data_IF_525226124251
#
_entry.id   IF_525226124251
#
_cell.length_a   1.000
_cell.length_b   1.000
_cell.length_c   1.000
_cell.angle_alpha   90.00
_cell.angle_beta   90.00
_cell.angle_gamma   90.00
#
_symmetry.space_group_name_H-M   'P 1'
#
loop_
_entity.id
_entity.type
_entity.pdbx_description
1 polymer ?
#
# COMPACT_ATOMS: atom_id res chain seq x y z
N UNK A 1 30.11 -12.16 5.11
CA UNK A 1 29.00 -10.76 5.68
C UNK A 1 27.84 -12.11 5.16
N UNK A 2 27.28 -12.37 6.45
CA UNK A 2 25.61 -13.06 6.11
C UNK A 2 25.01 -11.90 4.78
N UNK A 3 24.66 -12.58 4.19
CA UNK A 3 23.59 -11.43 2.93
C UNK A 3 22.47 -11.93 4.28
N UNK A 4 22.03 -10.74 3.97
CA UNK A 4 20.86 -10.81 4.92
C UNK A 4 19.99 -10.95 3.77
N UNK A 5 19.42 -12.44 4.53
CA UNK A 5 18.28 -13.44 4.04
C UNK A 5 16.99 -11.71 3.84
N UNK A 6 16.67 -11.81 2.52
CA UNK A 6 15.22 -10.92 1.90
C UNK A 6 14.40 -11.48 2.59
N UNK A 7 13.19 -11.03 3.13
CA UNK A 7 11.93 -11.97 3.63
C UNK A 7 10.70 -11.42 2.88
N UNK A 8 10.29 -12.63 2.56
CA UNK A 8 9.29 -12.21 1.55
C UNK A 8 9.54 -11.69 0.45
N UNK A 9 9.13 -11.34 -1.11
CA UNK A 9 9.56 -10.40 -1.89
C UNK A 9 10.21 -12.01 -2.82
N UNK A 10 9.59 -12.98 -2.68
CA UNK A 10 10.07 -14.22 -3.94
C UNK A 10 9.34 -13.78 -5.23
N UNK A 11 8.59 -13.27 -5.07
CA UNK A 11 8.44 -12.88 -6.82
C UNK A 11 8.63 -11.42 -7.34
N UNK A 12 9.17 -10.23 -6.52
CA UNK A 12 9.72 -9.61 -7.07
C UNK A 12 10.81 -10.04 -7.42
N UNK A 13 11.55 -10.47 -6.46
CA UNK A 13 13.29 -11.22 -6.73
C UNK A 13 13.16 -12.15 -7.99
N UNK A 14 12.31 -12.87 -8.71
CA UNK A 14 12.21 -13.37 -9.47
C UNK A 14 11.40 -12.77 -10.72
N UNK A 15 11.43 -11.62 -10.34
CA UNK A 15 11.04 -10.44 -11.36
C UNK A 15 12.54 -10.10 -12.07
N UNK A 16 12.63 -9.46 -10.93
CA UNK A 16 14.27 -8.80 -11.13
C UNK A 16 15.44 -9.85 -11.90
N UNK A 17 15.25 -11.38 -11.36
CA UNK A 17 15.87 -12.26 -11.78
C UNK A 17 15.40 -12.21 -13.24
N UNK A 18 14.49 -12.73 -13.51
CA UNK A 18 14.20 -12.78 -15.26
C UNK A 18 14.64 -11.73 -15.97
N UNK A 19 14.11 -10.42 -15.45
CA UNK A 19 15.22 -9.07 -16.38
C UNK A 19 16.56 -9.56 -16.31
N UNK A 20 16.99 -9.27 -15.51
CA UNK A 20 18.68 -9.90 -14.94
C UNK A 20 19.31 -10.77 -16.08
N UNK A 21 18.09 -12.03 -16.38
CA UNK A 21 19.42 -13.16 -17.48
C UNK A 21 17.93 -12.91 -18.66
N UNK A 22 18.00 -11.87 -18.67
CA UNK A 22 17.04 -11.60 -20.43
C UNK A 22 18.02 -11.40 -21.14
N UNK A 23 17.94 -11.83 -22.58
CA UNK A 23 19.00 -11.39 -23.45
C UNK A 23 18.89 -10.13 -24.43
N UNK A 24 17.86 -9.05 -23.90
CA UNK A 24 18.04 -7.74 -24.39
C UNK A 24 17.77 -6.91 -23.10
N UNK A 25 18.13 -5.22 -23.84
CA UNK A 25 18.61 -4.45 -22.74
C UNK A 25 16.79 -4.02 -21.65
N UNK A 26 16.73 -4.25 -20.18
CA UNK A 26 15.61 -4.15 -19.41
C UNK A 26 15.70 -2.53 -19.04
N UNK A 27 14.61 -2.04 -19.02
CA UNK A 27 14.38 -0.88 -18.47
C UNK A 27 13.63 -1.16 -17.02
N UNK A 28 13.64 -1.18 -15.87
CA UNK A 28 13.10 -2.15 -14.74
C UNK A 28 12.42 -0.60 -13.74
N UNK A 29 11.29 -0.45 -13.58
CA UNK A 29 11.00 0.24 -12.55
C UNK A 29 10.24 -0.45 -11.23
N UNK A 30 11.01 -0.31 -10.26
CA UNK A 30 10.29 -0.18 -8.64
C UNK A 30 10.04 0.54 -8.20
N UNK A 31 8.56 0.81 -7.61
CA UNK A 31 7.88 1.58 -7.25
C UNK A 31 6.77 1.22 -6.00
N UNK A 32 6.19 2.13 -5.30
CA UNK A 32 5.49 1.89 -4.41
C UNK A 32 5.98 2.78 -3.31
N UNK A 33 5.37 2.60 -2.22
CA UNK A 33 4.78 3.31 -1.34
C UNK A 33 5.85 3.67 -0.57
N UNK A 34 6.41 4.80 0.01
CA UNK A 34 7.44 5.32 1.06
C UNK A 34 7.51 3.61 2.38
N UNK A 35 8.71 3.80 2.47
CA UNK A 35 8.97 2.85 3.92
C UNK A 35 8.71 1.53 3.32
N UNK A 36 8.56 0.89 2.31
CA UNK A 36 8.11 -0.58 2.01
C UNK A 36 9.12 -1.40 1.19
N UNK A 37 10.75 -0.91 1.38
CA UNK A 37 12.03 -1.57 1.46
C UNK A 37 12.46 -1.96 -0.35
N UNK A 38 11.50 -0.73 -1.33
CA UNK A 38 12.42 -0.39 -2.90
C UNK A 38 13.48 -0.51 -2.86
N UNK A 39 14.26 0.47 -2.39
CA UNK A 39 15.90 0.63 -2.51
C UNK A 39 16.51 -0.80 -1.78
N UNK A 40 16.01 -1.70 -0.51
CA UNK A 40 16.19 -2.63 0.32
C UNK A 40 16.39 -3.80 -0.69
N UNK A 41 15.30 -3.94 -1.44
CA UNK A 41 15.03 -5.40 -2.50
C UNK A 41 16.55 -5.33 -3.84
N UNK A 42 16.57 -4.08 -4.50
CA UNK A 42 17.19 -3.45 -5.31
C UNK A 42 18.44 -3.78 -5.15
N UNK A 43 19.16 -3.14 -3.56
CA UNK A 43 20.31 -3.15 -2.63
C UNK A 43 20.46 -5.26 -2.21
N UNK A 44 19.76 -5.46 -1.98
CA UNK A 44 19.94 -7.24 -1.95
C UNK A 44 20.28 -7.96 -3.14
N UNK A 45 19.28 -7.53 -3.73
CA UNK A 45 18.97 -8.34 -5.25
C UNK A 45 20.50 -8.55 -5.85
N UNK A 46 21.20 -7.25 -5.98
CA UNK A 46 22.42 -7.12 -6.45
C UNK A 46 23.90 -6.86 -6.00
N UNK A 47 23.50 -7.37 -4.35
CA UNK A 47 24.45 -7.38 -3.42
C UNK A 47 25.26 -5.98 -3.37
N UNK A 48 24.72 -4.75 -3.84
CA UNK A 48 24.72 -3.49 -3.86
C UNK A 48 26.56 -2.97 -4.86
N UNK A 49 26.19 -4.23 -5.91
CA UNK A 49 27.18 -4.31 -7.30
C UNK A 49 26.10 -3.78 -8.42
N UNK A 50 26.55 -2.63 -8.69
CA UNK A 50 26.42 -1.98 -9.66
C UNK A 50 27.42 -1.26 -10.32
N UNK A 51 27.40 -0.97 -11.51
CA UNK A 51 28.16 0.09 -12.84
C UNK A 51 27.86 1.42 -12.24
N UNK A 52 27.09 1.63 -12.16
CA UNK A 52 26.32 2.89 -11.83
C UNK A 52 24.99 3.06 -10.97
N UNK A 53 25.50 4.27 -9.92
CA UNK A 53 24.33 4.07 -8.92
C UNK A 53 24.12 5.93 -8.41
N UNK A 54 22.82 6.31 -8.72
CA UNK A 54 22.79 7.75 -8.30
C UNK A 54 21.45 7.86 -7.31
N UNK A 55 21.18 8.83 -6.04
CA UNK A 55 20.13 8.61 -5.65
C UNK A 55 19.59 10.54 -5.36
N UNK A 56 18.17 10.24 -6.29
CA UNK A 56 17.77 11.64 -6.36
C UNK A 56 17.56 12.34 -4.80
N UNK A 57 18.28 13.74 -5.07
CA UNK A 57 17.65 14.08 -3.38
C UNK A 57 16.74 14.93 -3.52
N UNK A 58 16.50 14.85 -2.05
CA UNK A 58 14.66 15.66 -1.78
C UNK A 58 14.97 16.83 -1.92
N UNK A 59 13.63 17.90 -2.73
CA UNK A 59 13.99 18.84 -2.76
C UNK A 59 15.29 19.71 -3.25
N UNK A 60 16.23 18.92 -4.18
CA UNK A 60 17.74 19.78 -4.46
C UNK A 60 16.82 20.39 -5.79
N UNK A 61 17.57 21.65 -5.99
CA UNK A 61 17.71 22.37 -7.31
C UNK A 61 18.58 21.55 -8.48
N UNK A 62 18.32 21.71 -9.90
CA UNK A 62 18.53 20.82 -11.25
C UNK A 62 20.48 21.13 -10.58
N UNK A 63 20.75 21.87 -10.62
CA UNK A 63 22.28 22.10 -10.32
C UNK A 63 22.70 21.14 -9.02
N UNK A 64 22.30 21.28 -7.91
CA UNK A 64 22.30 20.32 -6.93
C UNK A 64 22.40 18.43 -7.52
N UNK A 65 21.22 19.06 -8.08
CA UNK A 65 21.32 17.40 -8.80
C UNK A 65 22.34 16.75 -9.45
N UNK A 66 22.83 17.52 -10.77
CA UNK A 66 23.64 17.61 -11.35
C UNK A 66 25.01 16.95 -10.96
N UNK A 67 25.45 18.44 -9.99
CA UNK A 67 26.05 17.92 -8.88
C UNK A 67 26.28 16.71 -8.09
N UNK A 68 25.70 16.21 -7.89
CA UNK A 68 24.63 15.31 -7.04
C UNK A 68 25.70 13.68 -8.13
N UNK A 69 25.18 13.88 -9.31
CA UNK A 69 25.23 12.57 -10.19
C UNK A 69 26.71 12.51 -10.55
N UNK A 70 27.14 13.65 -11.20
CA UNK A 70 28.78 14.43 -11.21
C UNK A 70 29.56 13.78 -10.22
N UNK A 71 29.37 13.35 -9.39
CA UNK A 71 29.89 12.90 -7.89
C UNK A 71 29.82 11.43 -7.97
N UNK A 72 28.61 10.88 -8.03
CA UNK A 72 28.52 9.76 -8.46
C UNK A 72 29.38 9.08 -9.67
N UNK A 73 28.96 9.86 -10.91
CA UNK A 73 30.24 9.40 -12.08
C UNK A 73 31.82 9.37 -12.01
N UNK A 74 32.07 10.20 -11.01
CA UNK A 74 33.50 10.32 -10.47
C UNK A 74 34.06 8.82 -10.08
N UNK A 75 33.13 8.52 -8.79
CA UNK A 75 33.17 7.76 -7.86
C UNK A 75 33.06 5.79 -8.72
N UNK A 76 31.92 5.73 -9.54
CA UNK A 76 31.81 4.55 -10.68
C UNK A 76 33.04 4.61 -11.50
N UNK A 77 33.50 6.04 -12.32
CA UNK A 77 33.97 5.69 -13.33
C UNK A 77 35.97 5.82 -12.60
N UNK A 78 36.05 6.03 -11.33
CA UNK A 78 37.20 6.26 -10.70
C UNK A 78 38.46 7.52 -11.03
N UNK A 79 37.50 8.38 -11.51
CA UNK A 79 37.87 9.67 -12.09
C UNK A 79 38.88 10.61 -11.20
N UNK A 80 40.03 11.59 -11.38
CA UNK A 80 40.86 12.34 -10.81
C UNK A 80 39.68 13.37 -10.58
N UNK A 81 38.97 14.12 -11.36
CA UNK A 81 38.43 15.55 -11.51
C UNK A 81 37.04 15.25 -11.43
N UNK A 82 36.60 15.70 -10.73
CA UNK A 82 34.90 15.36 -11.12
C UNK A 82 34.08 16.55 -11.97
N UNK A 83 33.27 15.63 -13.36
CA UNK A 83 32.39 16.18 -14.42
C UNK A 83 31.95 17.56 -13.78
N UNK A 84 31.60 18.46 -14.52
CA UNK A 84 30.76 19.35 -14.36
C UNK A 84 29.83 19.60 -15.64
N UNK A 85 28.89 19.28 -15.51
CA UNK A 85 27.34 18.96 -16.12
C UNK A 85 26.85 20.66 -16.46
N UNK A 86 26.17 21.25 -17.35
CA UNK A 86 25.05 22.34 -17.50
C UNK A 86 23.94 21.53 -17.85
N UNK A 87 23.46 20.46 -18.36
CA UNK A 87 22.48 19.63 -18.49
C UNK A 87 22.06 17.97 -18.44
N UNK A 88 21.10 17.40 -18.24
CA UNK A 88 20.89 15.55 -18.31
C UNK A 88 21.36 15.69 -19.28
N UNK A 89 21.66 15.90 -20.64
CA UNK A 89 21.67 15.25 -21.50
C UNK A 89 23.41 15.17 -21.60
N UNK A 90 24.03 16.22 -21.38
CA UNK A 90 25.64 16.16 -20.66
C UNK A 90 25.87 15.19 -19.93
N UNK A 91 25.23 14.68 -18.42
CA UNK A 91 25.43 14.19 -17.31
C UNK A 91 25.11 12.55 -18.38
N UNK A 92 23.64 12.33 -19.15
CA UNK A 92 24.08 11.01 -19.60
C UNK A 92 24.50 10.61 -21.21
N UNK A 93 24.94 11.58 -21.70
CA UNK A 93 25.99 11.23 -22.87
C UNK A 93 27.47 10.82 -21.66
N UNK A 94 27.75 11.54 -20.87
CA UNK A 94 29.13 11.08 -19.91
C UNK A 94 29.09 9.89 -19.38
N UNK A 95 27.57 9.03 -18.79
CA UNK A 95 27.49 7.92 -18.45
C UNK A 95 27.42 6.92 -19.16
N UNK A 96 27.21 7.24 -21.04
CA UNK A 96 27.14 6.25 -21.77
C UNK A 96 28.68 5.67 -22.25
N UNK A 97 29.40 7.06 -21.89
CA UNK A 97 30.86 7.31 -22.47
C UNK A 97 31.54 6.06 -21.52
N UNK A 98 31.41 6.40 -20.09
CA UNK A 98 31.80 5.79 -19.09
C UNK A 98 31.08 4.36 -19.15
N UNK A 99 29.99 3.58 -19.19
CA UNK A 99 29.22 2.59 -19.31
C UNK A 99 29.92 1.45 -20.45
N UNK A 100 30.38 2.52 -21.82
CA UNK A 100 30.99 1.97 -23.25
C UNK A 100 32.41 1.10 -23.03
N UNK A 101 32.75 2.29 -21.99
CA UNK A 101 34.22 1.81 -21.45
C UNK A 101 34.26 0.33 -20.42
N UNK A 102 33.47 -0.57 -20.02
CA UNK A 102 33.72 -1.03 -18.78
C UNK A 102 33.93 -2.59 -20.36
N UNK A 103 34.07 -4.10 -19.51
CA UNK A 103 34.47 -4.99 -19.80
C UNK A 103 32.70 -5.90 -20.75
N UNK A 104 32.99 -6.10 -21.66
CA UNK A 104 31.61 -6.58 -22.15
C UNK A 104 30.65 -7.96 -22.02
N UNK A 105 32.11 -8.49 -20.97
CA UNK A 105 31.69 -9.88 -20.51
C UNK A 105 30.54 -9.83 -19.66
N UNK A 106 29.74 -8.92 -18.58
CA UNK A 106 28.64 -8.76 -18.32
C UNK A 106 27.60 -8.15 -18.52
N UNK A 107 26.63 -8.30 -17.62
CA UNK A 107 25.26 -7.11 -17.84
C UNK A 107 25.91 -6.19 -17.03
N UNK A 108 25.45 -5.05 -17.55
CA UNK A 108 26.00 -3.80 -16.99
C UNK A 108 24.52 -3.35 -16.33
N UNK A 109 25.12 -2.56 -14.73
CA UNK A 109 23.80 -2.26 -14.09
C UNK A 109 23.79 -1.14 -13.57
N UNK A 110 22.39 0.10 -14.17
CA UNK A 110 22.01 1.48 -13.72
C UNK A 110 21.47 1.81 -12.77
N UNK A 111 21.59 1.95 -11.29
CA UNK A 111 20.36 1.77 -10.48
C UNK A 111 20.46 3.68 -10.04
N UNK A 112 19.21 3.86 -10.47
CA UNK A 112 18.61 5.14 -10.09
C UNK A 112 18.00 5.08 -9.22
N UNK A 113 17.93 5.57 -7.85
CA UNK A 113 17.11 5.51 -6.24
C UNK A 113 16.58 6.84 -6.65
N UNK A 114 14.82 6.95 -5.77
CA UNK A 114 14.16 8.25 -5.74
C UNK A 114 14.11 8.82 -7.02
N UNK A 115 13.72 8.34 -8.23
CA UNK A 115 13.96 9.50 -9.45
C UNK A 115 13.42 10.22 -9.54
N UNK A 116 12.17 10.37 -8.48
CA UNK A 116 10.96 11.79 -8.93
C UNK A 116 11.41 12.69 -8.46
N UNK A 117 12.64 13.17 -7.64
CA UNK A 117 13.08 13.80 -6.72
C UNK A 117 14.01 14.51 -7.63
N UNK A 118 15.10 13.94 -9.02
CA UNK A 118 15.88 13.87 -9.89
C UNK A 118 14.90 15.24 -10.81
N UNK A 119 13.37 14.93 -10.62
CA UNK A 119 12.58 15.59 -12.00
C UNK A 119 12.26 16.89 -11.77
N UNK A 120 13.08 17.80 -11.69
CA UNK A 120 12.83 19.57 -11.29
C UNK A 120 12.23 20.05 -12.18
N UNK A 121 11.61 21.40 -11.61
CA UNK A 121 10.86 22.03 -12.60
C UNK A 121 11.77 22.52 -13.55
N UNK A 122 11.19 22.43 -15.06
CA UNK A 122 12.49 22.72 -16.06
C UNK A 122 14.02 22.40 -16.14
N UNK A 123 13.74 21.22 -15.65
CA UNK A 123 15.06 20.35 -15.55
C UNK A 123 15.35 19.62 -16.51
N UNK A 124 14.20 19.36 -17.62
CA UNK A 124 14.19 18.43 -18.83
C UNK A 124 15.13 16.61 -18.69
N UNK A 125 14.61 16.22 -17.24
CA UNK A 125 15.14 15.26 -17.02
C UNK A 125 14.59 14.11 -17.51
N UNK A 126 13.27 14.14 -17.61
CA UNK A 126 12.39 12.84 -18.27
C UNK A 126 12.93 13.21 -19.71
N UNK A 127 13.58 14.02 -20.45
CA UNK A 127 13.17 14.25 -21.78
C UNK A 127 14.65 14.04 -22.07
N UNK A 128 15.41 13.82 -21.38
CA UNK A 128 17.20 13.55 -21.46
C UNK A 128 17.09 12.10 -21.24
N UNK A 129 16.65 11.72 -20.15
CA UNK A 129 16.55 10.09 -19.90
C UNK A 129 15.40 9.47 -21.27
N UNK A 130 14.76 9.79 -21.72
CA UNK A 130 13.98 9.35 -23.02
C UNK A 130 15.06 9.49 -24.09
N UNK A 131 15.59 10.76 -24.33
CA UNK A 131 16.98 10.27 -25.30
C UNK A 131 18.51 9.16 -25.30
N UNK A 132 18.27 9.36 -23.90
CA UNK A 132 19.78 8.35 -23.54
C UNK A 132 18.71 7.00 -24.11
N UNK A 133 17.77 6.46 -22.85
CA UNK A 133 17.14 5.28 -23.21
C UNK A 133 16.79 4.47 -24.90
N UNK A 134 16.40 5.52 -25.63
CA UNK A 134 15.75 5.02 -26.99
C UNK A 134 16.99 5.17 -27.70
N UNK A 135 18.10 6.41 -27.76
CA UNK A 135 18.62 6.57 -28.50
C UNK A 135 19.96 5.62 -28.58
N UNK A 136 20.61 5.04 -27.50
CA UNK A 136 21.21 3.97 -26.86
C UNK A 136 20.75 2.96 -26.13
N UNK A 137 20.42 2.55 -24.76
CA UNK A 137 20.61 1.72 -23.95
C UNK A 137 19.38 1.14 -24.20
N UNK A 138 18.20 0.78 -25.62
CA UNK A 138 17.49 0.20 -25.74
C UNK A 138 17.54 -0.53 -27.03
N UNK A 139 18.97 -0.04 -27.52
CA UNK A 139 19.63 -0.73 -28.84
C UNK A 139 20.53 -1.72 -28.37
N UNK A 140 21.32 -1.59 -27.25
CA UNK A 140 22.13 -2.03 -26.35
C UNK A 140 20.91 -3.86 -25.79
N UNK A 141 22.32 -4.92 -25.43
CA UNK A 141 21.48 -6.46 -25.13
C UNK A 141 22.35 -6.47 -23.77
N UNK A 142 23.05 -5.69 -22.79
CA UNK A 142 23.10 -5.69 -21.87
C UNK A 142 23.31 -5.12 -20.67
N UNK A 143 22.29 -4.21 -21.40
CA UNK A 143 21.99 -2.83 -20.28
C UNK A 143 20.73 -3.57 -18.90
N UNK A 144 20.74 -3.39 -18.23
CA UNK A 144 19.53 -3.38 -16.98
C UNK A 144 19.67 -1.60 -16.11
N UNK A 145 19.01 -1.13 -16.98
CA UNK A 145 18.44 0.18 -16.21
C UNK A 145 16.85 0.03 -15.18
N UNK A 146 17.50 0.43 -13.86
CA UNK A 146 16.90 0.30 -12.58
C UNK A 146 16.11 1.83 -12.33
N UNK A 147 15.05 1.91 -12.34
CA UNK A 147 14.66 3.03 -11.60
C UNK A 147 13.93 2.60 -10.45
N UNK A 148 13.98 3.48 -9.29
CA UNK A 148 12.96 3.34 -8.08
C UNK A 148 12.68 4.97 -7.69
N UNK A 149 11.10 5.03 -7.10
CA UNK A 149 10.37 5.85 -6.95
C UNK A 149 9.66 5.85 -5.73
N UNK A 150 9.44 6.63 -4.57
CA UNK A 150 8.30 6.37 -3.49
C UNK A 150 6.84 7.19 -4.43
N UNK A 151 7.22 7.96 -4.67
CA UNK A 151 5.95 8.80 -5.63
C UNK A 151 5.39 7.95 -6.96
N UNK A 152 4.30 6.73 -6.34
CA UNK A 152 4.13 6.24 -7.40
C UNK A 152 3.30 6.88 -8.28
N UNK A 153 2.97 7.84 -8.23
CA UNK A 153 2.22 8.68 -9.24
C UNK A 153 3.00 9.08 -10.37
N UNK A 154 3.98 9.66 -9.50
CA UNK A 154 5.20 10.55 -10.63
C UNK A 154 5.54 9.62 -11.59
N UNK A 155 6.04 7.85 -10.81
CA UNK A 155 6.36 7.20 -11.58
C UNK A 155 5.33 6.48 -12.59
N UNK A 156 4.25 6.68 -12.55
CA UNK A 156 3.08 6.02 -13.12
C UNK A 156 2.96 7.29 -14.33
N UNK A 157 2.48 8.69 -14.05
CA UNK A 157 2.27 9.17 -15.15
C UNK A 157 3.39 9.56 -15.97
N UNK A 158 4.64 9.79 -15.44
CA UNK A 158 5.64 10.22 -16.61
C UNK A 158 6.29 9.28 -17.05
N UNK A 159 6.86 7.75 -16.32
CA UNK A 159 7.25 6.44 -16.65
C UNK A 159 6.42 5.96 -17.89
N UNK A 160 5.27 5.82 -17.38
CA UNK A 160 4.39 4.34 -18.00
C UNK A 160 2.94 4.78 -18.59
N UNK A 161 2.53 5.84 -18.22
CA UNK A 161 1.28 6.42 -18.76
C UNK A 161 1.75 7.42 -19.60
N UNK A 162 2.75 7.91 -19.61
CA UNK A 162 3.21 9.06 -20.36
C UNK A 162 3.06 8.78 -22.02
N UNK A 163 2.28 9.36 -22.62
CA UNK A 163 2.35 9.32 -24.20
C UNK A 163 3.43 9.90 -24.89
N UNK A 164 4.71 9.83 -24.34
CA UNK A 164 5.92 10.46 -24.83
C UNK A 164 6.77 9.57 -25.23
N UNK A 165 8.31 9.31 -25.76
CA UNK A 165 9.10 8.62 -25.96
C UNK A 165 9.25 7.09 -25.26
N UNK A 166 9.35 7.19 -23.55
CA UNK A 166 9.47 6.18 -22.57
C UNK A 166 8.16 5.19 -22.67
N UNK A 167 6.83 5.30 -23.11
CA UNK A 167 5.81 4.63 -23.50
C UNK A 167 6.43 3.66 -24.17
N UNK A 168 5.53 2.35 -23.74
CA UNK A 168 6.12 0.88 -24.18
C UNK A 168 7.78 0.31 -23.79
N UNK A 169 8.41 1.29 -23.38
CA UNK A 169 9.99 1.18 -23.37
C UNK A 169 10.19 0.84 -22.04
N UNK A 170 9.48 0.87 -21.12
CA UNK A 170 9.27 0.12 -20.04
C UNK A 170 9.24 -0.91 -19.96
N UNK A 171 10.35 -2.29 -19.63
CA UNK A 171 10.02 -3.30 -19.55
C UNK A 171 9.24 -4.56 -18.68
N UNK A 172 9.57 -3.76 -17.29
CA UNK A 172 8.53 -4.06 -16.46
C UNK A 172 8.44 -3.20 -15.17
N UNK A 173 7.43 -3.74 -15.08
CA UNK A 173 7.05 -2.66 -13.51
C UNK A 173 6.83 -3.66 -12.50
N UNK A 174 7.53 -2.97 -11.13
CA UNK A 174 7.32 -4.02 -10.14
C UNK A 174 6.72 -2.82 -8.62
N UNK A 175 5.69 -3.68 -8.65
CA UNK A 175 5.32 -2.84 -7.40
C UNK A 175 5.24 -3.73 -5.93
N UNK A 176 5.41 -2.78 -4.99
CA UNK A 176 6.35 -3.14 -4.02
C UNK A 176 5.09 -2.75 -2.72
N UNK A 177 4.36 -4.07 -2.40
CA UNK A 177 3.42 -3.51 -1.78
C UNK A 177 3.60 -3.82 -0.11
N UNK A 178 2.95 -3.44 0.71
CA UNK A 178 3.38 -3.19 2.38
C UNK A 178 2.99 -5.33 2.71
N UNK A 179 3.72 -5.55 3.49
CA UNK A 179 3.71 -6.88 3.83
C UNK A 179 2.33 -7.62 3.74
N UNK A 180 1.54 -8.51 3.77
CA UNK A 180 0.18 -9.26 4.04
C UNK A 180 0.72 -9.65 5.48
N UNK A 181 -0.52 -9.99 6.48
CA UNK A 181 -0.13 -10.67 7.69
C UNK A 181 1.07 -11.53 7.84
N UNK A 182 0.87 -12.65 6.68
CA UNK A 182 1.66 -14.15 6.27
C UNK A 182 3.37 -13.03 6.51
N UNK A 183 3.40 -12.37 5.61
CA UNK A 183 4.76 -11.58 5.15
C UNK A 183 5.03 -11.13 6.65
N UNK A 184 4.42 -10.44 7.20
CA UNK A 184 4.42 -9.66 8.18
C UNK A 184 4.99 -10.79 9.85
N UNK A 185 4.30 -12.02 9.39
CA UNK A 185 4.61 -13.36 10.71
C UNK A 185 5.83 -13.23 10.52
N UNK A 186 6.44 -13.82 9.07
CA UNK A 186 7.34 -13.86 8.72
C UNK A 186 9.07 -13.67 9.27
N UNK A 187 8.42 -11.87 8.61
CA UNK A 187 9.34 -10.80 8.95
C UNK A 187 9.93 -10.68 10.53
N UNK A 188 8.99 -10.81 11.12
CA UNK A 188 9.10 -10.53 12.87
C UNK A 188 9.50 -11.86 13.56
N UNK A 189 9.31 -13.02 13.06
CA UNK A 189 10.06 -14.76 13.22
C UNK A 189 11.43 -13.94 13.09
N UNK A 190 11.61 -13.62 11.79
CA UNK A 190 12.97 -13.36 11.65
C UNK A 190 13.93 -12.51 12.16
N UNK A 191 13.37 -11.85 12.72
CA UNK A 191 13.85 -10.77 13.93
C UNK A 191 13.56 -11.50 15.11
N UNK A 192 13.03 -12.77 15.88
CA UNK A 192 13.44 -13.02 16.77
C UNK A 192 12.20 -12.71 17.90
N UNK A 193 11.03 -11.84 17.23
CA UNK A 193 9.87 -11.83 17.64
C UNK A 193 8.54 -12.95 17.51
N UNK A 194 8.07 -13.61 18.74
CA UNK A 194 7.81 -14.59 18.33
C UNK A 194 6.18 -14.29 19.06
N UNK A 195 5.37 -13.12 18.32
CA UNK A 195 3.83 -13.11 18.88
C UNK A 195 2.85 -14.52 18.66
N UNK A 196 1.87 -14.24 19.05
CA UNK A 196 0.66 -15.15 18.29
C UNK A 196 0.51 -14.28 17.46
N UNK A 197 -0.37 -15.27 16.25
CA UNK A 197 -1.60 -14.40 15.53
C UNK A 197 -2.32 -13.59 15.65
N UNK A 198 -2.92 -13.82 16.72
CA UNK A 198 -4.00 -12.40 17.60
C UNK A 198 -2.95 -10.96 17.95
N UNK A 199 -1.73 -11.27 18.07
CA UNK A 199 -1.22 -10.13 18.53
C UNK A 199 -0.02 -9.53 17.08
N UNK A 200 -0.09 -10.33 16.63
CA UNK A 200 0.21 -9.85 15.07
C UNK A 200 -0.71 -9.29 14.78
N UNK A 201 -1.77 -9.67 14.14
CA UNK A 201 -3.26 -9.09 13.99
C UNK A 201 -3.30 -7.66 14.75
N UNK A 202 -3.20 -7.59 15.74
CA UNK A 202 -3.26 -6.53 16.39
C UNK A 202 -1.89 -5.25 16.30
N UNK A 203 -1.09 -5.37 15.90
CA UNK A 203 -0.62 -4.80 15.70
C UNK A 203 -0.25 -4.56 14.00
N UNK A 204 -0.60 -5.36 13.53
CA UNK A 204 -0.94 -4.87 11.73
C UNK A 204 -1.96 -3.72 12.45
N UNK A 205 -3.17 -3.88 13.00
CA UNK A 205 -4.13 -3.10 12.42
C UNK A 205 -3.28 -1.39 13.15
N UNK A 206 -2.58 -1.57 13.85
CA UNK A 206 -1.72 -0.22 14.36
C UNK A 206 -1.00 0.30 13.28
N UNK A 207 -0.16 -0.18 12.41
CA UNK A 207 1.30 0.08 11.43
C UNK A 207 0.83 -0.79 10.48
N UNK A 208 0.38 -1.07 9.79
CA UNK A 208 -0.02 -2.51 8.51
C UNK A 208 1.34 -3.08 8.63
N UNK A 209 1.62 -3.81 7.10
CA UNK A 209 2.37 -4.59 6.68
C UNK A 209 3.83 -3.50 6.51
N UNK A 210 3.84 -2.96 7.05
CA UNK A 210 5.45 -1.57 6.51
C UNK A 210 6.68 -1.90 6.91
N UNK A 211 7.74 -2.54 6.08
CA UNK A 211 8.76 -3.47 6.78
C UNK A 211 9.42 -1.98 7.86
N UNK A 212 9.52 -0.99 7.54
CA UNK A 212 10.13 0.38 8.29
C UNK A 212 9.99 0.41 9.54
N UNK A 213 8.68 0.46 9.81
CA UNK A 213 7.85 0.22 10.81
C UNK A 213 8.09 -0.80 12.02
N UNK A 214 8.02 -2.17 11.22
CA UNK A 214 8.49 -3.24 11.63
C UNK A 214 9.64 -3.50 12.05
N UNK A 215 10.41 -2.86 11.47
CA UNK A 215 12.10 -2.76 12.05
C UNK A 215 12.63 -1.95 13.00
N UNK A 216 11.91 -1.20 13.62
CA UNK A 216 11.56 -0.56 14.96
C UNK A 216 11.10 -1.20 15.92
N UNK A 217 10.77 -2.36 15.94
CA UNK A 217 10.31 -3.07 16.95
C UNK A 217 11.74 -3.82 17.47
N UNK A 218 11.30 -3.94 18.98
CA UNK A 218 12.44 -4.54 19.92
C UNK A 218 11.57 -5.81 20.35
N UNK A 219 12.72 -6.86 20.11
CA UNK A 219 12.19 -7.83 20.80
C UNK A 219 12.30 -8.69 22.15
N UNK A 220 12.65 -7.26 22.96
CA UNK A 220 13.09 -7.40 24.39
C UNK A 220 11.59 -6.98 24.93
N UNK A 221 10.40 -6.86 24.19
CA UNK A 221 9.51 -5.83 24.90
C UNK A 221 8.09 -6.23 24.56
N UNK A 222 6.78 -6.42 24.87
CA UNK A 222 6.04 -6.78 24.89
C UNK A 222 5.33 -5.98 23.31
N UNK A 223 4.22 -6.60 22.59
CA UNK A 223 3.59 -5.96 21.74
C UNK A 223 2.96 -3.76 22.43
N UNK A 224 2.66 -4.50 23.39
CA UNK A 224 1.58 -2.80 24.02
C UNK A 224 3.05 -2.10 24.07
N UNK A 225 4.22 -2.47 24.61
CA UNK A 225 4.84 -1.94 25.18
C UNK A 225 5.84 -1.18 24.31
N UNK A 226 5.79 -1.93 22.90
CA UNK A 226 6.74 -1.58 21.51
C UNK A 226 5.54 -0.04 21.21
N UNK A 227 4.32 -0.16 21.15
CA UNK A 227 3.16 0.63 21.20
C UNK A 227 3.16 1.89 21.68
N UNK A 228 3.62 1.77 22.82
CA UNK A 228 3.90 3.19 24.08
C UNK A 228 5.45 3.67 23.33
N UNK A 229 6.20 3.27 23.18
CA UNK A 229 7.75 3.64 22.69
C UNK A 229 7.42 4.03 21.33
N UNK A 230 7.12 3.35 20.65
CA UNK A 230 7.16 3.79 19.05
C UNK A 230 5.95 5.36 18.69
N UNK A 231 5.03 5.18 19.18
CA UNK A 231 3.86 6.31 19.40
C UNK A 231 3.59 7.35 20.65
N UNK A 232 3.67 6.86 22.41
CA UNK A 232 3.23 7.98 22.72
C UNK A 232 4.03 8.68 23.60
N UNK A 233 5.73 7.92 23.82
CA UNK A 233 6.54 8.96 24.40
C UNK A 233 7.35 9.88 23.81
N UNK A 234 7.49 10.58 24.02
CA UNK A 234 8.27 11.78 23.79
C UNK A 234 9.18 12.08 22.81
N UNK A 235 9.32 12.55 21.88
CA UNK A 235 10.02 13.03 20.38
C UNK A 235 9.83 10.98 19.80
N UNK A 236 8.89 10.09 20.14
CA UNK A 236 8.66 8.33 19.93
C UNK A 236 8.74 8.47 17.79
N UNK A 237 9.53 8.18 17.44
CA UNK A 237 9.67 7.67 16.13
C UNK A 237 8.67 7.92 15.22
N UNK A 238 7.54 7.47 15.33
CA UNK A 238 6.18 7.08 14.92
C UNK A 238 5.41 8.10 15.19
N UNK A 239 5.44 8.83 16.21
CA UNK A 239 4.72 9.93 16.17
C UNK A 239 5.09 11.40 15.53
N UNK A 240 6.03 11.51 15.10
CA UNK A 240 6.94 12.34 14.06
C UNK A 240 6.91 12.18 12.61
N UNK A 241 6.85 10.49 12.27
CA UNK A 241 6.87 10.19 10.97
C UNK A 241 5.39 10.64 10.37
N UNK A 242 4.83 11.02 10.91
CA UNK A 242 3.24 11.58 9.65
C UNK A 242 3.43 12.44 9.26
N UNK A 243 4.13 13.81 9.76
CA UNK A 243 4.38 14.70 8.43
C UNK A 243 5.55 15.06 7.62
N UNK A 244 6.12 14.19 8.01
CA UNK A 244 7.26 13.34 6.69
C UNK A 244 6.87 12.71 5.55
N UNK A 245 5.68 11.80 6.16
CA UNK A 245 5.38 10.69 5.37
C UNK A 245 4.50 11.27 3.71
N UNK A 246 3.49 12.39 4.38
CA UNK A 246 3.17 12.61 3.20
C UNK A 246 3.69 14.11 2.43
N UNK A 247 4.70 14.75 3.25
CA UNK A 247 5.39 15.96 2.56
C UNK A 247 6.39 15.16 1.65
N UNK A 248 6.91 13.91 1.92
CA UNK A 248 7.88 13.57 1.06
C UNK A 248 7.60 12.71 -0.20
N UNK A 249 6.38 12.53 -0.34
CA UNK A 249 4.94 11.71 -1.44
C UNK A 249 4.80 12.70 -2.03
N UNK A 250 4.05 13.55 -1.86
CA UNK A 250 3.09 14.79 -2.36
C UNK A 250 3.36 16.54 -2.44
N UNK A 251 3.63 16.79 -3.17
CA UNK A 251 4.20 17.62 -3.28
C UNK A 251 2.42 18.81 -3.15
N UNK A 252 2.19 19.87 -2.36
CA UNK A 252 1.56 20.86 -1.44
C UNK A 252 0.70 19.34 -0.61
N UNK A 253 1.11 18.65 0.19
CA UNK A 253 0.56 17.65 1.06
C UNK A 253 -0.60 18.09 1.43
N UNK A 254 -0.78 19.33 1.86
CA UNK A 254 -2.43 20.03 2.97
C UNK A 254 -3.15 19.41 1.86
N UNK A 255 -3.43 19.38 0.23
CA UNK A 255 -4.38 18.63 -0.26
C UNK A 255 -4.83 17.51 0.22
N UNK A 256 -4.09 16.67 -0.01
CA UNK A 256 -3.93 15.35 0.19
C UNK A 256 -4.45 14.97 1.40
N UNK A 257 -3.77 15.50 2.93
CA UNK A 257 -4.70 15.59 4.21
C UNK A 257 -5.72 15.74 4.17
N UNK A 258 -6.56 17.16 3.62
CA UNK A 258 -7.79 17.23 3.38
C UNK A 258 -8.60 16.22 3.06
N UNK A 259 -8.12 15.49 2.20
CA UNK A 259 -9.35 14.36 1.64
C UNK A 259 -8.85 13.27 2.80
N UNK A 260 -7.95 13.13 3.02
CA UNK A 260 -7.62 11.94 3.99
C UNK A 260 -8.01 11.82 5.64
N UNK A 261 -8.27 13.01 6.15
CA UNK A 261 -8.84 13.53 7.38
C UNK A 261 -10.75 13.58 7.48
N UNK A 262 -11.09 13.77 5.65
CA UNK A 262 -12.30 13.51 5.40
C UNK A 262 -12.63 12.10 5.25
N UNK A 263 -12.06 11.30 4.63
CA UNK A 263 -11.87 10.12 4.67
C UNK A 263 -11.79 9.52 6.30
N UNK A 264 -10.98 9.42 6.99
CA UNK A 264 -11.25 9.46 8.60
C UNK A 264 -12.43 9.74 9.32
N UNK A 265 -12.81 10.64 9.57
CA UNK A 265 -14.52 10.64 9.56
C UNK A 265 -15.35 10.36 9.30
N UNK A 266 -15.59 9.44 8.35
CA UNK A 266 -16.36 9.09 7.69
C UNK A 266 -15.96 7.27 6.94
N UNK A 267 -15.67 6.53 8.40
CA UNK A 267 -15.65 4.99 8.08
C UNK A 267 -16.47 3.88 7.08
N UNK A 268 -17.54 4.53 7.04
CA UNK A 268 -17.91 3.91 5.65
C UNK A 268 -17.72 3.94 4.25
N UNK A 269 -16.67 5.15 4.31
CA UNK A 269 -16.17 5.72 2.78
C UNK A 269 -17.02 6.78 2.30
N UNK A 270 -16.31 7.57 1.44
CA UNK A 270 -16.85 8.43 0.48
C UNK A 270 -17.34 8.58 -0.79
N UNK A 271 -17.84 9.18 -1.50
CA UNK A 271 -18.39 8.99 -2.94
C UNK A 271 -17.65 10.19 -3.62
N UNK A 272 -17.35 10.55 -4.93
CA UNK A 272 -16.76 11.69 -5.22
C UNK A 272 -17.20 13.02 -4.94
N UNK A 273 -19.07 12.64 -5.23
CA UNK A 273 -19.66 14.00 -5.41
C UNK A 273 -19.74 14.48 -2.98
N UNK A 274 -19.39 13.83 -2.43
CA UNK A 274 -19.71 13.93 -1.20
C UNK A 274 -18.11 14.26 -0.87
N UNK A 275 -16.97 13.85 -1.32
CA UNK A 275 -15.62 14.53 -1.35
C UNK A 275 -16.09 16.17 -2.19
N UNK A 276 -16.26 15.83 -2.78
CA UNK A 276 -16.39 17.47 -3.33
C UNK A 276 -16.99 18.61 -2.93
N UNK A 277 -18.58 18.08 -2.22
CA UNK A 277 -19.03 19.12 -1.71
C UNK A 277 -18.37 19.21 -0.47
N UNK A 278 -17.48 18.33 0.57
CA UNK A 278 -16.93 18.70 1.63
C UNK A 278 -15.51 19.12 2.05
N UNK A 279 -14.67 19.21 0.27
CA UNK A 279 -13.34 20.01 0.70
C UNK A 279 -13.66 21.11 -0.06
N UNK A 280 -12.32 21.38 -0.26
CA UNK A 280 -11.67 22.31 -1.00
C UNK A 280 -11.21 22.16 -2.47
N UNK A 281 -11.26 21.09 -2.89
CA UNK A 281 -11.44 20.77 -4.08
C UNK A 281 -12.38 20.49 -4.93
N UNK A 282 -12.12 20.94 -6.34
CA UNK A 282 -13.12 20.80 -7.39
C UNK A 282 -12.68 19.72 -8.25
N UNK A 283 -13.41 18.98 -9.55
CA UNK A 283 -12.59 18.78 -11.10
C UNK A 283 -11.62 18.02 -10.68
N UNK A 284 -10.97 18.45 -11.40
CA UNK A 284 -9.41 17.29 -12.03
C UNK A 284 -8.60 17.91 -10.66
N UNK A 285 -8.58 19.01 -10.22
CA UNK A 285 -7.83 18.50 -8.99
C UNK A 285 -8.26 17.15 -8.05
N UNK A 286 -9.33 17.30 -7.49
CA UNK A 286 -9.74 16.12 -6.77
C UNK A 286 -9.76 14.41 -7.18
N UNK A 287 -9.81 14.62 -8.36
CA UNK A 287 -9.37 13.42 -9.42
C UNK A 287 -8.63 13.14 -9.35
N UNK A 288 -6.92 14.28 -9.28
CA UNK A 288 -5.36 13.11 -9.42
C UNK A 288 -5.59 13.43 -7.96
N UNK A 289 -6.13 13.95 -6.84
CA UNK A 289 -5.50 13.57 -5.75
C UNK A 289 -6.24 12.13 -4.89
N UNK A 290 -7.57 11.90 -5.20
CA UNK A 290 -7.38 10.70 -5.23
C UNK A 290 -6.88 9.50 -5.96
N UNK A 291 -6.51 9.33 -7.09
CA UNK A 291 -5.89 9.00 -8.20
C UNK A 291 -4.25 8.09 -7.80
N UNK A 292 -3.78 9.67 -7.12
CA UNK A 292 -2.30 9.68 -6.34
C UNK A 292 -2.36 9.17 -4.85
N UNK A 293 -3.35 9.12 -3.54
CA UNK A 293 -3.90 8.78 -3.05
C UNK A 293 -3.63 6.70 -2.93
N UNK A 294 -5.04 6.66 -3.66
CA UNK A 294 -4.76 5.40 -4.16
C UNK A 294 -3.67 5.00 -5.02
N UNK A 295 -2.82 5.37 -5.53
CA UNK A 295 -1.34 4.66 -6.21
C UNK A 295 -0.82 4.84 -4.68
N UNK A 296 -0.69 5.40 -3.90
CA UNK A 296 0.05 4.97 -3.03
C UNK A 296 -0.21 4.31 -1.86
N UNK A 297 -1.08 3.95 -1.74
CA UNK A 297 -2.22 2.44 -0.79
C UNK A 297 -2.79 3.58 0.49
N UNK A 298 -2.46 4.81 -0.06
CA UNK A 298 -3.54 5.58 1.46
C UNK A 298 -5.10 5.24 1.28
N UNK A 299 -5.71 5.21 0.35
CA UNK A 299 -7.30 5.07 0.20
C UNK A 299 -7.20 3.95 -0.62
N UNK A 300 -8.43 3.23 -1.04
CA UNK A 300 -8.84 2.22 -1.77
C UNK A 300 -10.27 2.60 -1.97
N UNK A 301 -10.73 2.71 -3.66
CA UNK A 301 -11.58 2.73 -4.47
C UNK A 301 -12.46 1.23 -4.45
N UNK A 302 -13.50 1.43 -4.32
CA UNK A 302 -14.53 0.20 -4.76
C UNK A 302 -15.79 0.47 -4.83
N UNK A 303 -16.36 -0.10 -5.93
CA UNK A 303 -17.83 -0.56 -6.25
C UNK A 303 -18.92 -0.42 -4.78
N UNK A 304 -20.03 0.20 -5.50
CA UNK A 304 -20.92 -0.30 -4.77
C UNK A 304 -22.23 -1.15 -5.38
N UNK A 305 -22.69 -2.43 -4.77
CA UNK A 305 -23.31 -3.77 -5.09
C UNK A 305 -24.33 -2.91 -6.22
N UNK A 306 -24.36 -3.16 -7.24
CA UNK A 306 -25.62 -3.21 -9.12
C UNK A 306 -25.01 -1.23 -9.24
N UNK A 307 -24.00 -0.91 -9.11
CA UNK A 307 -23.52 0.16 -9.42
C UNK A 307 -22.72 -0.34 -10.44
N UNK A 308 -22.34 0.56 -12.03
CA UNK A 308 -21.47 0.03 -13.00
C UNK A 308 -20.60 1.28 -12.78
N UNK A 309 -20.85 2.58 -12.90
CA UNK A 309 -20.05 3.36 -12.62
C UNK A 309 -20.28 4.80 -11.93
N UNK A 310 -21.31 4.90 -11.54
CA UNK A 310 -21.93 5.65 -10.30
C UNK A 310 -21.57 5.08 -8.94
N UNK A 311 -21.56 6.04 -8.20
CA UNK A 311 -21.28 5.51 -6.51
C UNK A 311 -20.02 4.63 -5.97
N UNK A 312 -18.74 5.40 -6.39
CA UNK A 312 -17.66 4.63 -6.19
C UNK A 312 -17.42 5.36 -4.76
N UNK A 313 -16.80 4.22 -3.83
CA UNK A 313 -16.77 4.70 -2.52
C UNK A 313 -14.93 4.65 -2.47
N UNK A 314 -14.67 5.94 -1.95
CA UNK A 314 -13.01 5.93 -1.20
C UNK A 314 -13.25 5.94 -0.05
N UNK A 315 -12.37 5.11 0.54
CA UNK A 315 -11.86 4.55 1.83
C UNK A 315 -10.45 4.78 2.35
N UNK A 316 -10.38 5.16 3.47
CA UNK A 316 -8.82 5.61 3.83
C UNK A 316 -8.30 4.29 4.43
N UNK A 317 -7.37 3.57 4.05
CA UNK A 317 -6.93 2.13 4.53
C UNK A 317 -5.36 2.26 5.08
N UNK A 318 -4.63 3.13 5.05
CA UNK A 318 -3.76 3.09 5.83
C UNK A 318 -3.58 3.37 7.74
N UNK A 319 -3.07 1.84 8.14
CA UNK A 319 -3.30 1.35 9.08
C UNK A 319 -2.82 2.21 10.24
N UNK A 320 -1.72 2.69 9.74
CA UNK A 320 -1.04 3.92 10.35
C UNK A 320 -1.28 5.65 10.80
N UNK A 321 -1.80 5.87 9.38
CA UNK A 321 -2.91 6.78 9.44
C UNK A 321 -3.94 7.35 10.35
N UNK A 322 -4.59 6.03 10.05
CA UNK A 322 -6.34 6.02 10.71
C UNK A 322 -6.11 5.64 12.41
N UNK A 323 -4.64 4.92 12.78
CA UNK A 323 -4.37 4.93 14.24
C UNK A 323 -3.63 6.20 14.84
N UNK A 324 -2.82 7.04 13.92
CA UNK A 324 -2.29 8.18 14.53
C UNK A 324 -3.64 9.35 14.41
N UNK A 325 -4.30 9.27 13.61
CA UNK A 325 -5.84 10.20 13.82
C UNK A 325 -6.29 10.58 14.85
N UNK A 326 -6.36 8.34 15.65
CA UNK A 326 -7.51 8.32 16.41
C UNK A 326 -6.94 8.27 17.67
N UNK A 327 -5.57 8.34 17.48
CA UNK A 327 -5.06 8.19 19.41
C UNK A 327 -3.59 9.16 19.51
N UNK A 328 -3.17 9.53 18.16
CA UNK A 328 -2.31 10.72 18.67
C UNK A 328 -2.69 12.06 18.53
N UNK A 329 -3.54 12.13 17.45
CA UNK A 329 -3.76 13.61 17.01
C UNK A 329 -4.90 14.34 17.63
N UNK A 330 -6.09 13.00 17.69
CA UNK A 330 -6.92 13.51 18.56
C UNK A 330 -6.77 13.29 20.17
N UNK A 331 -6.17 12.89 20.73
CA UNK A 331 -5.95 12.77 21.86
C UNK A 331 -4.13 13.78 21.97
N UNK A 332 -4.51 15.12 22.68
CA UNK A 332 -3.21 15.68 23.24
C UNK A 332 -2.76 15.05 24.84
N UNK A 333 -3.09 13.65 24.72
CA UNK A 333 -2.29 13.16 26.07
C UNK A 333 -0.57 13.39 26.33
N UNK A 334 -0.31 13.56 27.49
CA UNK A 334 0.97 13.46 28.11
C UNK A 334 1.19 12.00 28.53
N UNK A 335 0.39 10.94 28.78
CA UNK A 335 0.59 9.58 29.37
C UNK A 335 1.28 8.95 27.97
N UNK A 336 3.12 8.62 28.45
CA UNK A 336 4.07 7.93 27.61
C UNK A 336 3.43 6.50 27.68
N UNK A 337 2.35 5.83 28.49
CA UNK A 337 1.94 4.39 28.50
C UNK A 337 0.46 4.68 28.16
N UNK A 338 0.06 5.44 27.15
CA UNK A 338 -1.33 6.04 27.30
C UNK A 338 -1.51 4.09 26.48
N UNK A 339 -1.44 3.70 25.77
CA UNK A 339 -2.16 2.10 24.94
C UNK A 339 -1.89 1.24 26.43
N UNK A 340 -0.51 1.09 27.16
CA UNK A 340 -1.17 0.80 28.41
C UNK A 340 -1.91 0.51 28.97
N UNK A 341 -2.33 1.82 29.21
CA UNK A 341 -3.14 2.08 30.26
C UNK A 341 -5.11 2.02 29.77
N UNK A 342 -5.36 1.78 28.30
CA UNK A 342 -6.18 2.16 27.79
C UNK A 342 -6.29 1.03 27.00
N UNK A 343 -5.44 0.10 26.69
CA UNK A 343 -6.02 -1.23 25.66
C UNK A 343 -6.99 -2.12 25.96
N UNK A 344 -7.73 -2.24 26.99
CA UNK A 344 -9.24 -2.67 27.35
C UNK A 344 -10.30 -1.86 26.83
N UNK A 345 -10.12 -0.48 26.47
CA UNK A 345 -11.04 0.27 26.48
C UNK A 345 -11.97 0.55 25.44
N UNK A 346 -13.43 0.68 25.83
CA UNK A 346 -14.86 0.65 25.14
C UNK A 346 -13.74 1.57 23.30
N UNK A 347 -12.95 2.49 23.49
CA UNK A 347 -12.21 2.85 22.25
C UNK A 347 -11.49 2.53 21.63
N UNK A 348 -10.66 1.42 22.06
CA UNK A 348 -9.81 0.59 21.81
C UNK A 348 -10.55 -0.32 20.99
N UNK A 349 -11.45 -0.99 21.60
CA UNK A 349 -12.30 -2.31 21.19
C UNK A 349 -13.37 -1.83 20.26
N UNK A 350 -13.85 -1.20 20.18
CA UNK A 350 -14.25 -0.01 18.98
C UNK A 350 -13.40 -0.07 17.73
N UNK A 351 -12.54 0.56 17.99
CA UNK A 351 -11.75 1.28 16.82
C UNK A 351 -10.92 -0.36 16.54
N UNK A 352 -10.62 -1.10 16.98
CA UNK A 352 -10.12 -2.49 16.88
C UNK A 352 -10.93 -3.44 15.61
N UNK A 353 -12.41 -3.27 16.30
CA UNK A 353 -13.09 -3.61 15.26
C UNK A 353 -13.30 -3.06 13.71
N UNK A 354 -13.05 -1.71 14.18
CA UNK A 354 -13.29 -1.18 12.06
C UNK A 354 -11.74 -1.58 11.08
N UNK A 355 -10.96 -1.05 12.38
CA UNK A 355 -9.82 -1.78 11.96
C UNK A 355 -9.58 -3.31 11.02
N UNK A 356 -9.75 -4.13 11.79
CA UNK A 356 -10.06 -5.63 11.18
C UNK A 356 -11.13 -5.79 10.26
N UNK A 357 -12.24 -4.72 10.13
CA UNK A 357 -12.71 -5.21 8.34
C UNK A 357 -11.72 -4.63 7.41
N UNK A 358 -10.77 -3.53 7.49
CA UNK A 358 -9.88 -2.54 6.63
C UNK A 358 -9.12 -3.89 6.54
N UNK A 359 -8.53 -5.02 6.97
CA UNK A 359 -7.31 -5.84 7.51
C UNK A 359 -8.10 -6.74 6.19
N UNK A 360 -9.48 -7.27 6.78
CA UNK A 360 -9.99 -8.25 5.83
C UNK A 360 -10.63 -7.38 4.37
N UNK A 361 -10.52 -6.55 4.26
CA UNK A 361 -11.00 -5.94 2.63
C UNK A 361 -9.51 -5.93 1.83
N UNK A 362 -8.18 -5.99 2.93
CA UNK A 362 -6.60 -5.55 2.60
C UNK A 362 -6.35 -7.39 2.22
N UNK A 363 -7.34 -8.17 2.77
CA UNK A 363 -7.05 -10.45 2.56
C UNK A 363 -7.80 -10.80 1.81
N UNK A 364 -8.79 -9.72 0.88
CA UNK A 364 -9.89 -10.22 -0.16
C UNK A 364 -9.15 -11.84 -1.06
N UNK A 365 -7.81 -11.86 -1.40
CA UNK A 365 -7.45 -13.23 -1.64
C UNK A 365 -7.31 -14.34 -1.05
N UNK A 366 -6.91 -14.10 0.46
CA UNK A 366 -7.26 -15.19 1.28
C UNK A 366 -8.22 -15.69 2.29
N UNK A 367 -9.10 -14.76 1.85
CA UNK A 367 -10.97 -15.48 1.89
C UNK A 367 -11.46 -15.94 1.04
N UNK A 368 -10.88 -14.93 -0.04
CA UNK A 368 -11.34 -16.53 -1.24
C UNK A 368 -10.27 -17.44 -1.41
N UNK A 369 -9.16 -17.67 -0.66
CA UNK A 369 -8.89 -19.25 -0.51
C UNK A 369 -9.41 -19.99 0.08
N UNK A 370 -10.05 -19.72 1.33
CA UNK A 370 -10.11 -19.81 2.29
C UNK A 370 -11.41 -20.93 2.32
N UNK A 371 -12.98 -19.60 1.50
CA UNK A 371 -13.74 -20.06 0.83
C UNK A 371 -13.58 -21.06 -0.19
N UNK A 372 -12.89 -21.51 -0.65
CA UNK A 372 -12.44 -22.47 -1.72
C UNK A 372 -13.04 -21.74 -3.18
N UNK A 373 -12.90 -20.54 -3.62
CA UNK A 373 -13.65 -19.95 -4.86
C UNK A 373 -12.30 -19.11 -5.38
N UNK A 374 -11.34 -19.55 -4.98
CA UNK A 374 -10.05 -18.59 -5.73
C UNK A 374 -10.09 -19.16 -6.99
N UNK A 375 -10.91 -20.03 -7.73
CA UNK A 375 -11.15 -20.41 -9.14
C UNK A 375 -12.01 -20.26 -9.58
N UNK A 376 -12.70 -19.34 -8.80
CA UNK A 376 -13.91 -18.61 -9.63
C UNK A 376 -13.91 -17.37 -10.06
N UNK A 377 -14.58 -16.80 -11.22
CA UNK A 377 -14.31 -15.46 -10.97
C UNK A 377 -15.53 -14.81 -10.44
N UNK A 378 -14.91 -13.83 -9.22
CA UNK A 378 -15.36 -12.70 -8.21
C UNK A 378 -15.07 -11.61 -8.09
N UNK A 379 -16.45 -10.62 -8.17
CA UNK A 379 -16.33 -8.91 -8.19
C UNK A 379 -16.62 -9.01 -6.26
N UNK A 380 -15.56 -7.75 -5.87
CA UNK A 380 -16.14 -7.68 -4.34
C UNK A 380 -16.66 -5.79 -4.36
N UNK A 381 -17.59 -6.16 -3.67
CA UNK A 381 -18.32 -4.64 -3.73
C UNK A 381 -18.25 -3.94 -2.10
N UNK A 382 -18.96 -3.00 -2.08
CA UNK A 382 -20.16 -2.94 -0.65
C UNK A 382 -21.44 -2.63 -0.90
N UNK A 383 -22.17 -3.03 -0.05
CA UNK A 383 -23.80 -2.68 -0.10
C UNK A 383 -24.48 -1.63 0.46
N UNK A 384 -25.18 -0.71 0.52
CA UNK A 384 -25.61 0.15 1.58
C UNK A 384 -27.00 0.98 0.61
N UNK A 385 -27.86 0.32 1.63
CA UNK A 385 -29.37 0.90 1.80
C UNK A 385 -29.96 2.27 2.06
N UNK A 386 -30.01 3.32 1.94
CA UNK A 386 -30.77 4.61 2.59
C UNK A 386 -32.37 4.46 2.17
N UNK A 387 -32.91 4.39 3.21
CA UNK A 387 -34.72 4.37 2.71
C UNK A 387 -35.10 5.88 2.03
N UNK A 388 -36.14 6.07 0.77
CA UNK A 388 -36.32 7.46 0.86
C UNK A 388 -36.72 8.24 2.01
N UNK A 389 -36.63 9.28 1.79
CA UNK A 389 -37.14 10.40 3.17
C UNK A 389 -38.69 9.98 3.19
N UNK A 390 -39.67 9.84 2.45
CA UNK A 390 -41.07 9.53 2.62
C UNK A 390 -41.06 7.85 3.35
N UNK A 391 -39.96 7.11 3.59
CA UNK A 391 -40.21 5.68 3.34
C UNK A 391 -39.75 5.12 5.23
N UNK A 392 -41.00 4.79 5.89
CA UNK A 392 -40.50 4.28 7.36
C UNK A 392 -39.60 3.09 6.65
N UNK A 393 -38.05 3.20 7.08
CA UNK A 393 -37.19 1.97 6.90
C UNK A 393 -35.72 2.11 7.65
N UNK A 394 -34.86 1.28 8.16
CA UNK A 394 -33.97 0.84 8.45
C UNK A 394 -32.74 1.20 7.65
N UNK A 395 -31.78 2.05 7.60
CA UNK A 395 -30.67 2.18 6.68
C UNK A 395 -30.08 0.98 7.12
N UNK A 396 -29.24 0.27 5.85
CA UNK A 396 -28.52 -0.96 6.07
C UNK A 396 -27.36 -0.87 5.39
N UNK A 397 -26.37 -1.42 5.47
CA UNK A 397 -24.73 -1.31 5.32
C UNK A 397 -24.66 -2.83 5.23
N UNK A 398 -23.61 -3.41 4.16
CA UNK A 398 -22.93 -4.97 4.11
C UNK A 398 -21.54 -4.16 3.78
N UNK A 399 -20.37 -4.46 4.62
CA UNK A 399 -18.96 -3.85 4.17
C UNK A 399 -18.48 -4.73 2.87
N UNK A 400 -19.05 -5.80 2.87
CA UNK A 400 -17.94 -6.81 2.10
C UNK A 400 -19.02 -7.73 1.51
N UNK A 401 -19.59 -7.53 -0.35
CA UNK A 401 -20.60 -8.59 -0.70
C UNK A 401 -19.49 -9.26 -1.91
N UNK A 402 -19.36 -10.60 -2.23
CA UNK A 402 -18.50 -11.05 -2.84
C UNK A 402 -19.53 -11.66 -4.04
N UNK A 403 -19.66 -11.39 -5.26
CA UNK A 403 -20.26 -11.88 -6.25
C UNK A 403 -20.09 -12.72 -6.98
N UNK A 404 -19.99 -13.96 -7.10
CA UNK A 404 -19.63 -14.91 -7.24
C UNK A 404 -19.94 -15.22 -9.17
N UNK A 405 -18.93 -15.78 -10.12
CA UNK A 405 -19.80 -16.44 -11.45
C UNK A 405 -20.58 -17.96 -11.38
N UNK A 406 -20.82 -18.45 -10.41
CA UNK A 406 -21.61 -19.76 -9.75
C UNK A 406 -23.27 -19.26 -9.18
N UNK A 407 -23.84 -18.21 -9.55
CA UNK A 407 -24.67 -17.39 -9.37
C UNK A 407 -24.58 -17.64 -7.82
N UNK A 408 -23.90 -17.52 -6.78
CA UNK A 408 -23.97 -17.42 -5.34
C UNK A 408 -23.25 -15.86 -4.92
N UNK A 409 -23.82 -15.26 -4.13
CA UNK A 409 -23.47 -13.93 -3.23
C UNK A 409 -22.92 -13.71 -1.95
N UNK A 410 -21.65 -14.03 -1.29
CA UNK A 410 -21.38 -14.00 -0.18
C UNK A 410 -21.68 -12.82 0.80
N UNK A 411 -22.46 -12.67 1.70
CA UNK A 411 -22.69 -11.36 2.13
C UNK A 411 -21.77 -11.16 3.76
N UNK A 412 -20.64 -10.71 3.59
CA UNK A 412 -19.29 -10.79 4.69
C UNK A 412 -19.89 -10.22 5.95
N UNK A 413 -19.71 -10.19 7.28
CA UNK A 413 -20.01 -10.29 8.60
C UNK A 413 -18.66 -10.18 9.13
N UNK A 414 -17.83 -8.85 9.34
CA UNK A 414 -16.71 -8.88 9.80
C UNK A 414 -16.68 -8.81 11.57
N UNK A 415 -16.26 -9.13 11.99
CA UNK A 415 -16.08 -9.43 13.97
C UNK A 415 -14.73 -9.82 14.15
N UNK A 416 -14.15 -8.90 15.25
CA UNK A 416 -13.31 -8.99 15.89
C UNK A 416 -13.23 -9.26 17.28
N UNK A 417 -12.76 -10.53 17.36
CA UNK A 417 -12.94 -10.53 19.10
C UNK A 417 -12.04 -11.52 19.73
N UNK A 418 -11.80 -11.07 21.17
CA UNK A 418 -10.86 -11.93 22.02
C UNK A 418 -11.04 -13.80 22.24
N UNK A 419 -12.46 -14.06 22.06
CA UNK A 419 -12.72 -15.31 21.31
C UNK A 419 -13.76 -15.62 20.52
N UNK A 420 -14.06 -16.57 20.33
CA UNK A 420 -15.20 -17.26 19.63
C UNK A 420 -16.29 -16.21 19.35
N UNK A 421 -17.14 -15.92 18.19
CA UNK A 421 -17.90 -14.73 18.04
C UNK A 421 -19.29 -15.58 18.49
N UNK A 422 -19.90 -14.85 19.50
CA UNK A 422 -21.30 -15.51 19.96
C UNK A 422 -22.27 -14.61 19.29
N UNK A 423 -23.29 -15.32 18.74
CA UNK A 423 -24.22 -14.80 17.77
C UNK A 423 -25.52 -14.45 18.84
N UNK A 424 -25.96 -13.30 18.95
CA UNK A 424 -27.18 -13.17 19.77
C UNK A 424 -28.39 -13.03 18.92
N UNK A 425 -29.87 -13.18 19.87
CA UNK A 425 -30.57 -13.18 19.31
C UNK A 425 -31.04 -12.39 18.15
N UNK A 426 -30.91 -11.42 18.99
CA UNK A 426 -31.37 -10.16 17.33
C UNK A 426 -30.58 -9.92 16.80
N UNK A 427 -29.65 -9.94 16.80
CA UNK A 427 -28.44 -10.09 15.86
C UNK A 427 -28.85 -10.86 14.58
N UNK A 428 -28.71 -12.41 14.98
CA UNK A 428 -29.88 -12.95 14.38
C UNK A 428 -30.74 -12.65 13.26
N UNK A 429 -31.40 -11.95 13.72
CA UNK A 429 -32.80 -11.24 13.21
C UNK A 429 -32.32 -10.19 12.59
N UNK A 430 -31.76 -9.83 12.89
CA UNK A 430 -31.31 -8.59 11.89
C UNK A 430 -30.54 -9.01 10.51
N UNK A 431 -29.85 -9.64 11.05
CA UNK A 431 -29.02 -10.15 9.30
C UNK A 431 -29.63 -11.07 8.66
N UNK A 432 -30.82 -11.81 8.89
CA UNK A 432 -31.88 -12.66 8.26
C UNK A 432 -32.12 -11.08 7.25
N UNK A 433 -32.71 -10.21 8.17
CA UNK A 433 -33.66 -9.34 7.85
C UNK A 433 -32.92 -7.78 6.48
N UNK A 434 -31.75 -7.87 6.89
CA UNK A 434 -30.75 -7.59 6.16
C UNK A 434 -29.95 -8.20 4.66
N UNK A 435 -30.10 -9.17 5.12
CA UNK A 435 -30.38 -10.72 4.06
C UNK A 435 -31.51 -10.28 2.98
N UNK A 436 -32.47 -10.24 3.56
CA UNK A 436 -34.02 -10.25 2.71
C UNK A 436 -33.75 -8.53 2.08
N UNK A 437 -33.73 -7.90 2.98
CA UNK A 437 -33.58 -6.28 2.41
C UNK A 437 -33.04 -6.63 0.86
N UNK A 438 -31.53 -7.01 1.49
CA UNK A 438 -30.70 -6.86 -0.12
C UNK A 438 -31.58 -7.68 -1.22
N UNK A 439 -31.82 -9.06 -1.19
CA UNK A 439 -32.16 -9.50 -1.78
C UNK A 439 -33.40 -9.05 -2.46
N UNK A 440 -34.10 -8.49 -1.81
CA UNK A 440 -35.54 -7.89 -2.25
C UNK A 440 -35.53 -6.19 -3.09
N UNK A 441 -34.38 -5.57 -2.71
CA UNK A 441 -33.65 -4.13 -3.28
C UNK A 441 -32.80 -4.89 -4.41
N UNK A 442 -32.10 -5.50 -4.75
CA UNK A 442 -31.47 -5.45 -5.61
C UNK A 442 -31.76 -6.76 -6.91
N UNK A 443 -33.22 -7.29 -6.62
CA UNK A 443 -33.95 -7.92 -7.34
C UNK A 443 -33.21 -9.40 -7.33
N UNK A 444 -32.42 -9.88 -7.03
CA UNK A 444 -31.40 -11.07 -7.27
C UNK A 444 -31.89 -12.48 -6.95
N UNK A 445 -31.32 -13.44 -8.20
CA UNK A 445 -32.30 -14.93 -8.53
C UNK A 445 -30.57 -15.33 -7.63
N UNK A 446 -30.36 -15.32 -7.33
CA UNK A 446 -28.65 -15.97 -6.96
C UNK A 446 -28.86 -16.23 -5.20
N UNK A 447 -28.20 -17.61 -5.31
CA UNK A 447 -27.93 -18.13 -3.96
C UNK A 447 -27.15 -16.79 -3.00
N UNK A 448 -28.01 -16.34 -1.43
CA UNK A 448 -27.37 -15.65 -0.94
C UNK A 448 -26.85 -16.45 0.71
N UNK A 449 -25.60 -16.16 0.59
CA UNK A 449 -24.41 -16.87 1.23
C UNK A 449 -23.80 -16.23 2.50
N UNK A 450 -24.52 -16.13 4.26
CA UNK A 450 -23.77 -15.41 4.89
C UNK A 450 -22.70 -15.80 5.63
N UNK A 451 -21.68 -15.12 5.56
CA UNK A 451 -19.94 -15.16 5.53
C UNK A 451 -19.83 -14.58 6.62
N UNK A 452 -18.99 -15.41 7.52
CA UNK A 452 -18.72 -14.79 8.75
C UNK A 452 -17.14 -14.76 8.79
N UNK A 453 -16.59 -13.66 8.66
CA UNK A 453 -15.02 -13.58 8.75
C UNK A 453 -14.81 -12.63 10.41
N UNK A 454 -14.28 -13.94 11.00
CA UNK A 454 -13.76 -13.53 12.71
C UNK A 454 -12.37 -13.98 12.89
N UNK A 455 -12.09 -13.53 14.31
CA UNK A 455 -10.74 -13.57 14.86
C UNK A 455 -10.73 -14.96 15.33
N UNK A 456 -11.68 -15.80 16.18
CA UNK A 456 -11.40 -17.35 16.19
C UNK A 456 -13.24 -17.78 16.43
N UNK A 457 -13.43 -17.62 14.69
CA UNK A 457 -14.73 -18.42 14.65
C UNK A 457 -15.97 -17.99 14.86
N UNK A 458 -17.05 -18.45 14.49
CA UNK A 458 -18.56 -18.44 15.45
C UNK A 458 -18.31 -19.73 16.14
N UNK A 459 -18.49 -19.37 17.76
CA UNK A 459 -19.77 -20.17 18.99
C UNK A 459 -20.32 -20.73 18.70
N UNK A 460 -20.13 -22.61 19.44
CA UNK A 460 -21.52 -23.33 19.24
C UNK A 460 -22.77 -22.37 19.48
N UNK A 461 -23.84 -22.55 19.05
CA UNK A 461 -25.26 -22.01 19.94
C UNK A 461 -26.23 -22.25 18.17
N UNK A 462 -27.88 -21.91 19.32
CA UNK A 462 -29.29 -21.43 18.61
C UNK A 462 -29.23 -20.97 17.20
N UNK A 463 -28.34 -19.54 17.55
CA UNK A 463 -28.26 -18.87 16.60
C UNK A 463 -27.04 -19.06 15.80
N UNK A 464 -26.25 -20.18 15.38
CA UNK A 464 -25.53 -20.26 14.09
C UNK A 464 -25.96 -20.69 12.68
N UNK A 465 -27.25 -21.06 12.86
CA UNK A 465 -27.88 -21.58 12.01
C UNK A 465 -28.11 -20.10 10.68
N UNK A 466 -27.62 -19.02 10.89
CA UNK A 466 -28.21 -18.03 10.38
C UNK A 466 -26.45 -18.03 9.36
N UNK A 467 -25.06 -18.88 9.76
CA UNK A 467 -24.15 -18.68 9.35
C UNK A 467 -23.83 -20.17 8.45
N UNK A 468 -23.71 -19.44 7.26
CA UNK A 468 -23.31 -20.16 5.87
C UNK A 468 -22.10 -20.51 5.55
N UNK A 469 -20.87 -19.73 5.64
CA UNK A 469 -19.56 -20.04 5.83
C UNK A 469 -18.84 -19.19 6.52
N UNK A 470 -17.27 -19.51 7.07
CA UNK A 470 -16.88 -18.82 8.07
C UNK A 470 -15.31 -18.79 7.88
N UNK A 471 -14.89 -18.07 7.62
CA UNK A 471 -13.06 -17.60 7.82
C UNK A 471 -12.89 -17.13 8.91
N UNK A 472 -11.70 -17.30 9.31
CA UNK A 472 -10.96 -16.97 10.47
C UNK A 472 -9.96 -16.39 10.45
N UNK A 473 -9.37 -15.54 11.33
CA UNK A 473 -8.34 -14.58 11.49
C UNK A 473 -6.90 -15.39 11.18
N UNK A 474 -7.01 -17.02 11.03
CA UNK A 474 -6.03 -17.86 11.07
C UNK A 474 -5.59 -18.04 9.08
N UNK A 475 -6.63 -18.42 8.62
CA UNK A 475 -6.68 -18.13 7.20
C UNK A 475 -6.36 -16.93 6.45
N UNK A 476 -6.21 -15.65 7.16
CA UNK A 476 -5.64 -14.86 6.17
C UNK A 476 -4.01 -14.53 6.38
N UNK A 477 -3.43 -15.06 7.65
CA UNK A 477 -2.46 -16.01 7.06
C UNK A 477 -1.57 -16.75 6.07
N UNK A 478 -2.51 -16.58 5.11
CA UNK A 478 -2.43 -18.33 4.23
C UNK A 478 -1.74 -17.86 3.12
#
# INVERSE_FOLDING_TARGET
MKTSKIIAREAEMGELRRCYESNRSEFVIVYGRRRVGKTFLVDTFFDKNYDFTYVGGHKLSKVKQLRGFAKALKKAAGLKLQPKFSSWEDAFDALEEYIESLPDEKRKVIFIDEMPWIDTPQSEFVEALESFWNGWGARRKDIMFVASGSASSWMMDKLVDNPGGLHARITNNIYIRPFTLKETEEYLFSRGIRWSRYQILQLYMVMGGIPFYLSLLDSGQTLIGNIDRLFFRKNSELRTEFDELYNAVFNKADKYLEIVSLLNGNHDGMTYTELQESSSLEGDRLTIVLKNLERCDFIVSYQQYGNKSRGTLYRLVDFYTLFYYKFIDALDSKDEQWWTHNYNSHSVESWQGYAFELVCLTHLPQIRKSLGISGISTSASSWRYTPPKNEKGKRAQIDLVIERGDRTINLCEMKFCAGSYTIKKNYATEIRSRMQLFKDKEKTAYALNCTFVTTFGVAEGVNKDVVDSEVTAEDLFS
#
